data_IF_835058232381
#
_entry.id   IF_835058232381
#
_cell.length_a   1.000
_cell.length_b   1.000
_cell.length_c   1.000
_cell.angle_alpha   90.00
_cell.angle_beta   90.00
_cell.angle_gamma   90.00
#
_symmetry.space_group_name_H-M   'P 1'
#
loop_
_entity.id
_entity.type
_entity.pdbx_description
1 polymer ?
#
# COMPACT_ATOMS: atom_id res chain seq x y z
N UNK A 1 63.08 55.22 -4.94
CA UNK A 1 64.07 54.13 -5.79
C UNK A 1 63.92 52.62 -5.59
N UNK A 2 63.05 52.27 -5.87
CA UNK A 2 63.81 50.22 -5.84
C UNK A 2 63.19 49.82 -6.97
N UNK A 3 64.04 49.32 -7.27
CA UNK A 3 63.39 48.06 -8.63
C UNK A 3 63.24 46.76 -8.35
N UNK A 4 62.41 45.95 -9.21
CA UNK A 4 62.69 44.26 -9.33
C UNK A 4 61.84 43.87 -8.20
N UNK A 5 60.81 42.90 -8.68
CA UNK A 5 60.88 41.88 -9.66
C UNK A 5 59.35 41.15 -10.09
N UNK A 6 59.38 40.44 -11.11
CA UNK A 6 57.95 40.12 -11.66
C UNK A 6 58.11 38.65 -11.07
N UNK A 7 57.41 38.01 -11.32
CA UNK A 7 57.14 36.72 -10.78
C UNK A 7 55.80 36.18 -11.81
N UNK A 8 56.17 34.97 -12.75
CA UNK A 8 55.02 34.63 -13.85
C UNK A 8 54.25 34.00 -13.22
N UNK A 9 53.04 34.13 -13.33
CA UNK A 9 52.07 33.56 -13.39
C UNK A 9 51.42 32.14 -14.36
N UNK A 10 51.77 31.25 -14.73
CA UNK A 10 51.23 30.51 -15.88
C UNK A 10 49.83 29.90 -15.80
N UNK A 11 48.74 31.01 -16.17
CA UNK A 11 47.35 30.54 -16.12
C UNK A 11 47.61 29.70 -17.46
N UNK A 12 47.49 28.17 -16.56
CA UNK A 12 46.78 27.31 -17.33
C UNK A 12 45.48 27.22 -18.05
N UNK A 13 44.73 28.05 -19.20
CA UNK A 13 43.45 28.08 -19.81
C UNK A 13 43.23 26.87 -19.74
N UNK A 14 42.57 26.00 -18.81
CA UNK A 14 41.61 24.93 -18.78
C UNK A 14 40.75 25.39 -19.96
N UNK A 15 40.98 24.12 -20.95
CA UNK A 15 39.75 23.81 -22.51
C UNK A 15 38.47 23.70 -21.73
N UNK A 16 37.93 24.91 -21.79
CA UNK A 16 36.28 25.24 -21.81
C UNK A 16 35.80 24.26 -22.76
N UNK A 17 35.31 23.25 -22.19
CA UNK A 17 34.66 22.04 -24.14
C UNK A 17 32.91 22.50 -23.65
N UNK A 18 33.18 23.86 -24.18
CA UNK A 18 31.50 24.13 -24.32
C UNK A 18 30.30 23.63 -25.28
N UNK A 19 29.98 22.24 -24.75
CA UNK A 19 30.09 20.95 -25.33
C UNK A 19 27.92 21.04 -24.47
N UNK A 20 27.52 22.16 -25.05
CA UNK A 20 25.77 22.26 -24.26
C UNK A 20 25.13 21.34 -25.07
N UNK A 21 25.26 20.28 -24.74
CA UNK A 21 24.07 19.10 -24.97
C UNK A 21 23.31 18.94 -24.04
N UNK A 22 22.05 19.80 -24.42
CA UNK A 22 20.89 19.61 -23.94
C UNK A 22 20.44 18.09 -23.82
N UNK A 23 20.33 18.35 -22.46
CA UNK A 23 19.64 16.66 -22.40
C UNK A 23 18.22 16.34 -21.93
N UNK A 24 18.27 15.46 -23.28
CA UNK A 24 16.64 15.04 -23.70
C UNK A 24 16.04 14.04 -22.90
N UNK A 25 16.26 14.26 -21.78
CA UNK A 25 16.19 13.53 -20.61
C UNK A 25 14.97 13.47 -19.90
N UNK A 26 13.40 12.78 -19.87
CA UNK A 26 12.00 13.54 -19.67
C UNK A 26 12.34 13.92 -18.30
N UNK A 27 11.61 14.32 -17.22
CA UNK A 27 11.85 14.92 -16.03
C UNK A 27 11.11 13.82 -15.19
N UNK A 28 11.68 12.76 -14.06
CA UNK A 28 11.35 11.56 -13.37
C UNK A 28 9.81 12.06 -13.42
N UNK A 29 8.98 13.16 -12.54
CA UNK A 29 7.86 12.95 -12.29
C UNK A 29 6.70 12.73 -13.45
N UNK A 30 7.32 12.75 -14.63
CA UNK A 30 6.06 12.21 -16.01
C UNK A 30 6.03 10.84 -15.56
N UNK A 31 6.68 9.79 -15.12
CA UNK A 31 6.52 8.74 -14.77
C UNK A 31 5.52 8.15 -14.07
N UNK A 32 4.77 8.99 -13.20
CA UNK A 32 3.79 8.92 -12.30
C UNK A 32 2.52 9.78 -12.34
N UNK A 33 2.81 11.11 -12.58
CA UNK A 33 1.88 12.41 -12.74
C UNK A 33 1.21 12.22 -13.84
N UNK A 34 -0.08 12.27 -14.00
CA UNK A 34 -1.03 12.41 -15.12
C UNK A 34 -1.64 14.13 -15.08
N UNK A 35 -0.95 14.18 -16.13
CA UNK A 35 -1.29 15.89 -16.62
C UNK A 35 -2.50 15.60 -16.86
N UNK A 36 -3.65 16.89 -17.58
CA UNK A 36 -4.93 16.88 -18.11
C UNK A 36 -5.37 15.64 -18.94
N UNK A 37 -6.26 13.90 -18.85
CA UNK A 37 -5.92 13.28 -19.49
C UNK A 37 -6.93 12.13 -18.51
N UNK A 38 -7.16 11.20 -19.28
CA UNK A 38 -8.25 10.17 -18.49
C UNK A 38 -6.59 8.96 -18.25
N UNK A 39 -6.79 8.83 -16.76
CA UNK A 39 -6.03 7.45 -16.28
C UNK A 39 -6.06 6.07 -16.86
N UNK A 40 -7.63 5.49 -17.34
CA UNK A 40 -8.18 4.53 -17.90
C UNK A 40 -8.90 5.00 -19.26
N UNK A 41 -8.17 3.91 -20.82
CA UNK A 41 -9.18 4.34 -21.59
C UNK A 41 -9.54 2.43 -21.91
N UNK A 42 -10.91 2.86 -21.93
CA UNK A 42 -11.39 1.23 -22.58
C UNK A 42 -11.94 1.32 -23.74
N UNK A 43 -10.81 0.14 -24.54
CA UNK A 43 -11.44 -0.13 -26.01
C UNK A 43 -12.19 -1.48 -25.78
N UNK A 44 -12.66 -2.16 -26.92
CA UNK A 44 -13.80 -2.96 -26.93
C UNK A 44 -12.73 -3.42 -28.52
N UNK A 45 -12.33 -5.37 -28.24
CA UNK A 45 -11.56 -5.73 -29.46
C UNK A 45 -12.69 -6.25 -30.43
N UNK A 46 -12.58 -5.77 -31.79
CA UNK A 46 -13.41 -6.03 -32.67
C UNK A 46 -12.92 -7.77 -33.16
N UNK A 47 -11.74 -8.26 -32.79
CA UNK A 47 -10.97 -8.98 -33.56
C UNK A 47 -11.55 -11.08 -32.50
N UNK A 48 -11.70 -10.41 -31.39
CA UNK A 48 -11.99 -11.18 -30.72
C UNK A 48 -13.46 -10.67 -29.93
N UNK A 49 -14.18 -12.07 -29.92
CA UNK A 49 -15.12 -12.18 -29.07
C UNK A 49 -15.44 -12.04 -27.56
N UNK A 50 -16.03 -10.60 -27.09
CA UNK A 50 -16.14 -10.52 -25.69
C UNK A 50 -14.68 -10.25 -25.09
N UNK A 51 -14.09 -9.47 -26.12
CA UNK A 51 -12.86 -9.29 -25.24
C UNK A 51 -12.72 -7.49 -25.30
N UNK A 52 -11.87 -7.65 -24.21
CA UNK A 52 -11.89 -5.72 -23.63
C UNK A 52 -9.97 -5.62 -23.41
N UNK A 53 -9.75 -4.19 -23.74
CA UNK A 53 -8.43 -3.56 -24.01
C UNK A 53 -8.22 -2.62 -22.87
N UNK A 54 -8.14 -2.63 -21.96
CA UNK A 54 -7.98 -1.71 -20.81
C UNK A 54 -6.40 -1.16 -21.00
N UNK A 55 -6.10 0.22 -21.47
CA UNK A 55 -5.00 1.37 -21.44
C UNK A 55 -5.12 1.82 -20.22
N UNK A 56 -3.97 1.86 -19.55
CA UNK A 56 -3.65 2.42 -18.15
C UNK A 56 -2.13 3.58 -18.59
N UNK A 57 -2.74 4.54 -18.47
CA UNK A 57 -1.34 5.45 -18.30
C UNK A 57 -1.08 5.71 -17.24
N UNK A 58 0.63 6.00 -17.13
CA UNK A 58 1.00 6.26 -15.99
C UNK A 58 1.77 5.09 -15.08
N UNK A 59 1.10 3.92 -15.13
CA UNK A 59 1.54 3.18 -14.47
C UNK A 59 2.32 1.89 -15.08
N UNK A 60 2.87 1.11 -14.68
CA UNK A 60 4.32 -0.25 -14.86
C UNK A 60 3.82 -1.17 -14.32
N UNK A 61 4.60 -2.31 -14.59
CA UNK A 61 4.32 -4.10 -14.29
C UNK A 61 3.99 -4.10 -13.25
N UNK A 62 3.71 -3.22 -11.76
CA UNK A 62 3.76 -3.31 -10.53
C UNK A 62 2.31 -3.56 -10.32
N UNK A 63 1.63 -2.82 -10.92
CA UNK A 63 -0.16 -2.75 -11.20
C UNK A 63 -0.55 -3.94 -12.06
N UNK A 64 -0.20 -3.79 -13.65
CA UNK A 64 -0.02 -4.53 -14.52
C UNK A 64 -0.46 -6.59 -14.12
N UNK A 65 1.50 -6.58 -13.67
CA UNK A 65 1.09 -8.28 -13.14
C UNK A 65 0.66 -8.74 -12.13
N UNK A 66 -0.08 -7.95 -11.38
CA UNK A 66 -0.79 -8.45 -10.11
C UNK A 66 -2.07 -8.46 -10.90
N UNK A 67 -2.49 -7.45 -11.21
CA UNK A 67 -4.01 -7.20 -11.84
C UNK A 67 -3.97 -8.92 -12.76
N UNK A 68 -3.64 -9.13 -13.66
CA UNK A 68 -2.97 -9.81 -14.68
C UNK A 68 -3.55 -11.66 -13.62
N UNK A 69 -2.40 -11.96 -12.42
CA UNK A 69 -2.14 -12.71 -12.16
C UNK A 69 -3.79 -12.85 -11.14
N UNK A 70 -4.57 -12.08 -10.69
CA UNK A 70 -5.98 -11.74 -9.97
C UNK A 70 -6.46 -12.50 -11.34
N UNK A 71 -6.90 -11.71 -12.63
CA UNK A 71 -8.06 -12.34 -13.43
C UNK A 71 -7.38 -13.77 -13.97
N UNK A 72 -6.90 -13.94 -13.55
CA UNK A 72 -5.85 -15.72 -13.94
C UNK A 72 -6.50 -16.31 -13.02
N UNK A 73 -7.30 -16.09 -11.63
CA UNK A 73 -7.72 -16.50 -10.59
C UNK A 73 -9.27 -17.10 -10.81
N UNK A 74 -10.05 -16.65 -11.69
CA UNK A 74 -11.13 -16.22 -11.94
C UNK A 74 -11.19 -17.48 -13.35
N UNK A 75 -12.31 -18.22 -13.15
CA UNK A 75 -12.70 -19.57 -13.83
C UNK A 75 -13.31 -19.08 -15.12
N UNK A 76 -14.17 -17.76 -15.24
CA UNK A 76 -15.02 -17.24 -16.41
C UNK A 76 -14.33 -16.47 -17.03
N UNK A 77 -12.72 -16.40 -16.97
CA UNK A 77 -12.03 -15.60 -18.01
C UNK A 77 -11.01 -16.47 -18.52
N UNK A 78 -11.58 -16.24 -19.91
CA UNK A 78 -10.61 -17.41 -20.82
C UNK A 78 -9.14 -17.03 -21.22
N UNK A 79 -9.03 -15.43 -21.03
CA UNK A 79 -7.39 -14.57 -21.73
C UNK A 79 -7.51 -13.49 -20.54
N UNK A 80 -6.06 -13.12 -19.89
CA UNK A 80 -5.71 -12.38 -19.35
C UNK A 80 -3.92 -11.93 -19.55
N UNK A 81 -3.77 -10.66 -20.30
CA UNK A 81 -1.92 -10.61 -20.32
C UNK A 81 -2.61 -9.15 -20.72
N UNK A 82 -1.05 -8.45 -20.45
CA UNK A 82 -1.16 -7.23 -20.12
C UNK A 82 0.52 -6.82 -21.07
N UNK A 83 0.74 -6.03 -21.48
CA UNK A 83 2.01 -5.32 -22.34
C UNK A 83 2.38 -3.93 -22.48
N UNK A 84 3.90 -3.97 -22.29
CA UNK A 84 4.38 -2.46 -22.07
C UNK A 84 4.88 -2.30 -23.55
N UNK A 85 4.03 -1.32 -24.16
CA UNK A 85 4.14 -0.86 -25.68
C UNK A 85 5.51 -0.54 -25.99
N UNK A 86 6.15 0.28 -25.23
CA UNK A 86 7.72 0.86 -24.96
C UNK A 86 8.10 1.31 -23.51
N UNK A 87 9.46 0.66 -23.14
CA UNK A 87 9.77 0.68 -21.76
C UNK A 87 10.14 2.58 -21.46
N UNK A 88 10.40 3.22 -22.46
CA UNK A 88 10.41 4.92 -22.20
C UNK A 88 8.87 5.70 -22.22
N UNK A 89 7.92 4.71 -22.40
CA UNK A 89 6.55 5.34 -21.83
C UNK A 89 6.03 4.50 -20.57
N UNK A 90 5.49 5.02 -19.83
CA UNK A 90 4.82 4.15 -18.68
C UNK A 90 3.56 4.59 -18.84
N UNK A 91 2.84 3.36 -19.57
CA UNK A 91 1.24 2.59 -19.99
C UNK A 91 1.62 1.65 -20.09
N UNK A 92 0.49 0.62 -20.06
CA UNK A 92 0.18 -0.62 -19.45
C UNK A 92 -1.03 -0.97 -21.00
N UNK A 93 -1.18 -1.80 -21.39
CA UNK A 93 -1.74 -2.42 -22.29
C UNK A 93 -2.35 -3.66 -21.86
N UNK A 94 -3.67 -3.63 -20.70
CA UNK A 94 -4.20 -5.42 -20.32
C UNK A 94 -5.28 -6.04 -21.30
N UNK A 95 -5.18 -7.15 -22.01
CA UNK A 95 -6.39 -7.45 -22.48
C UNK A 95 -6.86 -8.30 -21.85
N UNK A 96 -7.94 -8.39 -21.97
CA UNK A 96 -8.98 -9.55 -21.12
C UNK A 96 -10.27 -10.07 -21.91
N UNK A 97 -10.17 -11.01 -21.95
CA UNK A 97 -11.28 -12.35 -22.51
C UNK A 97 -11.87 -13.21 -21.47
N UNK A 98 -13.43 -13.03 -21.46
CA UNK A 98 -14.54 -13.51 -20.61
C UNK A 98 -14.93 -14.08 -21.53
N UNK A 99 -16.28 -15.79 -20.66
CA UNK A 99 -16.91 -16.51 -21.17
C UNK A 99 -17.81 -15.28 -21.41
N UNK A 100 -18.84 -15.60 -22.94
CA UNK A 100 -19.85 -14.93 -23.32
C UNK A 100 -20.90 -14.39 -21.98
N UNK A 101 -21.28 -15.04 -21.33
CA UNK A 101 -22.26 -14.94 -20.07
C UNK A 101 -21.68 -13.48 -19.19
N UNK A 102 -20.26 -13.13 -18.66
CA UNK A 102 -20.07 -12.52 -18.47
C UNK A 102 -18.83 -10.82 -19.39
N UNK A 103 -19.11 -10.09 -18.39
CA UNK A 103 -18.38 -9.03 -18.80
C UNK A 103 -16.74 -8.53 -18.14
N UNK A 104 -16.50 -8.33 -19.93
CA UNK A 104 -14.95 -8.48 -19.21
C UNK A 104 -14.67 -7.03 -18.04
N UNK A 105 -15.21 -6.00 -18.06
CA UNK A 105 -15.45 -5.01 -17.31
C UNK A 105 -15.94 -5.04 -15.58
N UNK A 106 -17.06 -5.95 -15.59
CA UNK A 106 -17.19 -6.46 -14.26
C UNK A 106 -16.29 -7.28 -13.61
N UNK A 107 -15.66 -8.15 -15.07
CA UNK A 107 -14.20 -9.57 -14.28
C UNK A 107 -13.03 -8.71 -14.00
N UNK A 108 -12.93 -7.19 -14.46
CA UNK A 108 -11.92 -6.26 -13.68
C UNK A 108 -12.07 -5.85 -12.56
N UNK A 109 -13.76 -5.55 -12.53
CA UNK A 109 -13.78 -4.71 -11.66
C UNK A 109 -13.72 -5.71 -10.00
N UNK A 110 -14.38 -6.92 -10.28
CA UNK A 110 -14.20 -7.69 -9.36
C UNK A 110 -12.98 -8.02 -8.91
N UNK A 111 -11.82 -8.61 -9.82
CA UNK A 111 -10.20 -8.89 -9.43
C UNK A 111 -10.21 -7.98 -8.45
N UNK A 112 -10.09 -6.33 -8.77
CA UNK A 112 -9.46 -5.12 -8.26
C UNK A 112 -10.14 -4.97 -6.82
N UNK A 113 -11.58 -5.48 -6.59
CA UNK A 113 -11.86 -5.46 -5.42
C UNK A 113 -11.60 -6.56 -4.63
N UNK A 114 -11.51 -7.35 -5.10
CA UNK A 114 -10.85 -9.14 -4.30
C UNK A 114 -9.43 -8.83 -4.32
N UNK A 115 -8.48 -7.78 -4.96
CA UNK A 115 -6.65 -7.65 -4.59
C UNK A 115 -6.90 -6.77 -3.05
N UNK A 116 -7.79 -5.74 -3.38
CA UNK A 116 -8.52 -4.93 -2.15
C UNK A 116 -8.76 -5.56 -0.71
N UNK A 117 -9.32 -6.25 -0.88
CA UNK A 117 -9.29 -7.48 0.16
C UNK A 117 -8.30 -7.91 0.69
N UNK A 118 -7.57 -9.14 -0.69
CA UNK A 118 -6.40 -9.28 0.22
C UNK A 118 -5.55 -8.96 0.82
N UNK A 119 -5.28 -7.62 0.27
CA UNK A 119 -4.24 -6.48 0.74
C UNK A 119 -4.39 -6.04 1.93
N UNK A 120 -5.96 -5.90 2.26
CA UNK A 120 -6.55 -5.50 3.86
C UNK A 120 -6.44 -6.66 4.54
N UNK A 121 -6.62 -7.88 4.36
CA UNK A 121 -6.35 -8.69 4.76
C UNK A 121 -4.79 -9.13 5.67
N UNK A 122 -3.65 -9.17 4.50
CA UNK A 122 -2.20 -9.10 4.74
C UNK A 122 -2.04 -7.99 5.61
N UNK A 123 -3.04 -6.70 5.57
CA UNK A 123 -2.04 -5.62 6.11
C UNK A 123 -2.58 -5.56 7.66
N UNK A 124 -3.64 -6.32 8.52
CA UNK A 124 -4.36 -6.61 9.39
C UNK A 124 -3.57 -7.48 10.43
N UNK A 125 -3.22 -8.69 9.60
CA UNK A 125 -2.15 -10.10 9.75
C UNK A 125 -1.17 -9.68 9.98
N UNK A 126 -0.23 -9.09 9.36
CA UNK A 126 0.96 -8.13 9.48
C UNK A 126 0.95 -6.81 10.38
N UNK A 127 0.03 -6.36 10.83
CA UNK A 127 0.35 -5.86 11.74
C UNK A 127 -0.03 -6.19 13.24
N UNK A 128 -0.83 -7.19 12.97
CA UNK A 128 -1.02 -8.28 14.71
C UNK A 128 0.59 -8.82 14.39
N UNK A 129 1.46 -9.70 14.24
CA UNK A 129 2.98 -10.38 14.03
C UNK A 129 3.99 -9.89 14.09
N UNK A 130 3.46 -8.11 13.67
CA UNK A 130 4.53 -7.10 13.81
C UNK A 130 4.73 -6.72 15.18
N UNK A 131 3.12 -6.50 15.65
CA UNK A 131 2.77 -5.74 17.17
C UNK A 131 3.57 -4.75 16.84
N UNK A 132 2.72 -3.87 17.86
CA UNK A 132 2.03 -2.20 18.01
C UNK A 132 3.60 -1.57 17.78
N UNK A 133 4.53 -2.31 17.35
CA UNK A 133 5.69 -1.34 17.07
C UNK A 133 5.80 -1.23 15.33
N UNK A 134 5.11 -1.91 14.61
CA UNK A 134 5.53 -2.06 13.28
C UNK A 134 5.31 -1.00 11.97
N UNK A 135 4.62 0.00 12.27
CA UNK A 135 3.92 0.57 11.46
C UNK A 135 4.01 2.04 12.05
N UNK A 136 3.69 2.62 12.95
CA UNK A 136 3.11 3.34 13.37
C UNK A 136 4.56 3.92 14.82
N UNK A 137 5.06 4.92 14.36
CA UNK A 137 6.51 5.21 14.87
C UNK A 137 6.06 6.01 16.78
N UNK A 138 5.30 5.10 17.26
CA UNK A 138 5.39 4.70 18.91
C UNK A 138 5.69 4.11 20.12
N UNK A 139 6.93 4.23 20.42
CA UNK A 139 6.81 3.69 21.44
C UNK A 139 7.55 2.31 21.91
N UNK A 140 8.35 2.14 21.37
CA UNK A 140 9.34 1.08 22.52
C UNK A 140 9.05 0.97 23.87
N UNK A 141 8.13 0.82 24.64
CA UNK A 141 7.74 0.67 25.88
C UNK A 141 8.37 -0.38 26.07
N UNK A 142 9.62 -0.76 26.73
CA UNK A 142 10.68 -1.86 27.07
C UNK A 142 9.53 -2.56 28.30
N UNK A 143 9.00 -3.42 27.76
CA UNK A 143 8.38 -4.53 28.51
C UNK A 143 9.06 -4.91 29.67
N UNK A 144 9.60 -4.14 30.62
CA UNK A 144 10.33 -4.61 31.59
C UNK A 144 9.45 -5.58 32.41
N UNK A 145 10.03 -6.65 32.07
CA UNK A 145 9.89 -7.77 32.52
C UNK A 145 9.33 -8.17 34.51
N UNK A 146 8.26 -8.07 34.64
CA UNK A 146 8.29 -8.55 36.34
C UNK A 146 9.17 -9.37 36.48
N UNK A 147 9.82 -9.07 37.65
CA UNK A 147 10.83 -9.92 38.40
C UNK A 147 9.62 -10.55 39.72
N UNK A 148 9.63 -12.06 39.46
CA UNK A 148 8.68 -12.55 40.72
C UNK A 148 9.30 -11.65 42.00
N UNK A 149 8.48 -11.09 42.80
CA UNK A 149 8.74 -10.97 44.14
C UNK A 149 8.03 -9.48 44.27
N UNK A 150 7.48 -8.89 42.98
CA UNK A 150 7.05 -7.54 43.84
C UNK A 150 5.60 -7.84 43.91
N UNK A 151 4.70 -7.14 44.94
CA UNK A 151 2.94 -7.49 45.37
C UNK A 151 2.35 -6.64 44.50
N UNK A 152 1.28 -6.98 43.74
CA UNK A 152 0.40 -5.99 42.50
C UNK A 152 -0.67 -4.92 44.11
N UNK A 153 0.44 -3.99 44.05
CA UNK A 153 -0.70 -2.97 44.40
C UNK A 153 -1.42 -2.37 43.25
N UNK A 154 -3.03 -3.09 42.87
CA UNK A 154 -4.10 -2.57 42.23
C UNK A 154 -4.34 -1.51 42.54
N UNK A 155 -3.91 -0.33 41.67
CA UNK A 155 -4.54 1.06 41.93
C UNK A 155 -5.11 1.16 40.55
N UNK A 156 -6.37 1.49 40.74
CA UNK A 156 -7.67 1.52 40.45
C UNK A 156 -7.51 2.82 40.24
N UNK A 157 -6.69 3.68 39.26
CA UNK A 157 -7.09 5.02 38.78
C UNK A 157 -8.27 5.18 38.17
N UNK A 158 -9.35 5.07 38.56
CA UNK A 158 -10.73 5.45 37.62
C UNK A 158 -10.70 6.66 37.52
N UNK A 159 -11.08 7.66 35.68
CA UNK A 159 -11.40 9.05 35.70
C UNK A 159 -13.03 8.87 35.59
N UNK A 160 -13.51 9.62 37.02
CA UNK A 160 -14.95 10.44 37.03
C UNK A 160 -16.06 9.85 37.49
N UNK A 161 -16.22 9.28 38.70
CA UNK A 161 -17.74 9.76 39.27
C UNK A 161 -19.13 9.52 38.45
N UNK A 162 -19.67 8.19 38.73
CA UNK A 162 -21.11 8.35 39.57
C UNK A 162 -21.71 7.32 40.75
N UNK A 163 -22.09 7.43 41.69
CA UNK A 163 -22.09 6.45 42.73
C UNK A 163 -23.18 6.45 42.85
N UNK A 164 -23.86 5.37 42.59
CA UNK A 164 -25.31 4.83 42.84
C UNK A 164 -25.28 4.47 44.50
N UNK A 165 -26.30 4.67 45.31
CA UNK A 165 -26.15 4.25 46.47
C UNK A 165 -27.37 3.30 47.06
N UNK A 166 -27.11 2.39 48.56
CA UNK A 166 -28.34 1.64 48.98
C UNK A 166 -28.60 0.29 47.92
N UNK A 167 -29.17 -1.15 48.99
CA UNK A 167 -28.93 -1.16 50.57
C UNK A 167 -28.92 -2.34 50.61
N UNK A 168 -28.45 -2.92 51.92
CA UNK A 168 -28.52 -4.66 52.66
C UNK A 168 -28.95 -4.44 53.80
N UNK A 169 -29.92 -5.55 54.11
CA UNK A 169 -31.13 -6.15 55.28
C UNK A 169 -31.64 -7.31 54.76
N UNK A 170 -30.99 -8.55 55.42
CA UNK A 170 -31.11 -9.72 56.39
C UNK A 170 -32.59 -10.25 56.11
N UNK A 171 -32.89 -11.54 56.27
CA UNK A 171 -32.34 -12.85 57.19
C UNK A 171 -33.20 -13.99 56.68
N UNK A 172 -33.04 -15.17 57.27
CA UNK A 172 -33.38 -16.69 56.60
C UNK A 172 -34.41 -17.60 57.15
N UNK A 173 -35.15 -18.37 56.54
CA UNK A 173 -35.26 -19.38 57.54
C UNK A 173 -34.83 -21.04 56.48
N UNK A 174 -33.85 -21.88 57.72
CA UNK A 174 -33.97 -23.54 57.93
C UNK A 174 -34.42 -23.94 57.15
N UNK A 175 -34.36 -25.43 56.52
CA UNK A 175 -34.68 -26.73 56.12
C UNK A 175 -35.44 -27.25 56.26
N UNK A 176 -36.45 -28.31 55.82
CA UNK A 176 -36.07 -29.91 56.07
C UNK A 176 -35.66 -30.44 54.56
N UNK A 177 -34.95 -32.06 55.07
CA UNK A 177 -35.98 -33.21 55.30
C UNK A 177 -35.75 -34.13 54.04
N UNK A 178 -34.42 -35.14 54.31
CA UNK A 178 -34.84 -36.56 54.67
C UNK A 178 -35.68 -37.31 53.73
N UNK A 179 -35.31 -37.90 52.41
CA UNK A 179 -36.20 -39.50 52.85
C UNK A 179 -35.10 -40.33 51.48
N UNK A 180 -34.94 -41.19 52.10
CA UNK A 180 -34.00 -42.62 51.75
C UNK A 180 -32.90 -42.60 50.59
#
# INVERSE_FOLDING_TARGET
LAKGSGGGGGGHLGSGRNGGGSMNAPPAFESFLLFEGEKITINKDTKVPNACLFTINKEDHTLGNIIKSQLLKDPQVLFAGYKVPHPLEHKIIIRVQTTPDYSPQEAFTNAITDLIRELSLLEERFRVRAGPGGADGVGWTLARVPRPGTALACFFGGPQGEAAVMEEQGLPPQAPGHVD
#
